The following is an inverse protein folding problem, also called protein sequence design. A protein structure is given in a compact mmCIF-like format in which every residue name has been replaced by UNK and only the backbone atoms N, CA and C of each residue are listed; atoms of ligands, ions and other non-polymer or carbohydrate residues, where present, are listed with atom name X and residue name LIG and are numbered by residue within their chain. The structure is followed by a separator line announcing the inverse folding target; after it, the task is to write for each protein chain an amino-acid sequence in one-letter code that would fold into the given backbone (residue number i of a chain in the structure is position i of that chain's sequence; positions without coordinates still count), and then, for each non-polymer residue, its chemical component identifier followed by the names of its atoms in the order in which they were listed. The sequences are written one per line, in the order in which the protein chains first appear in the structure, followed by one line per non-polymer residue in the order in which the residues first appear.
data_IF_814307457433
#
_entry.id   IF_814307457433
#
_cell.length_a   1.000
_cell.length_b   1.000
_cell.length_c   1.000
_cell.angle_alpha   90.00
_cell.angle_beta   90.00
_cell.angle_gamma   90.00
#
_symmetry.space_group_name_H-M   'P 1'
#
loop_
_entity.id
_entity.type
_entity.pdbx_description
1 polymer ?
#
# COMPACT_ATOMS: atom_id res chain seq x y z
N UNK A 1 -27.47 -50.90 -42.30
CA UNK A 1 -27.53 -49.58 -42.72
C UNK A 1 -28.37 -49.08 -41.30
N UNK A 2 -27.42 -48.06 -40.45
CA UNK A 2 -27.87 -47.18 -39.66
C UNK A 2 -27.74 -46.38 -39.53
N UNK A 3 -26.97 -45.71 -40.49
CA UNK A 3 -26.97 -44.18 -40.81
C UNK A 3 -28.38 -43.28 -41.29
N UNK A 4 -29.03 -43.58 -42.05
CA UNK A 4 -29.98 -42.71 -42.56
C UNK A 4 -31.00 -42.65 -41.80
N UNK A 5 -30.99 -43.12 -39.95
CA UNK A 5 -32.12 -42.59 -39.20
C UNK A 5 -31.90 -41.55 -38.58
N UNK A 6 -30.75 -41.01 -38.84
CA UNK A 6 -30.41 -39.46 -38.05
C UNK A 6 -30.63 -38.33 -38.74
N UNK A 7 -31.15 -38.67 -39.97
CA UNK A 7 -31.29 -37.33 -40.99
C UNK A 7 -32.29 -36.82 -40.95
N UNK A 8 -33.16 -37.29 -40.10
CA UNK A 8 -34.86 -36.71 -40.34
C UNK A 8 -35.32 -35.81 -39.14
N UNK A 9 -34.90 -35.27 -38.60
CA UNK A 9 -35.42 -34.40 -37.36
C UNK A 9 -35.57 -32.89 -38.88
N UNK A 10 -37.36 -32.65 -38.37
CA UNK A 10 -38.03 -31.86 -39.06
C UNK A 10 -37.10 -30.13 -39.03
N UNK A 11 -36.42 -30.49 -40.23
CA UNK A 11 -35.47 -28.69 -39.75
C UNK A 11 -36.02 -27.45 -39.48
N UNK A 12 -37.39 -27.25 -39.12
CA UNK A 12 -38.35 -26.53 -39.07
C UNK A 12 -38.52 -26.73 -37.29
N UNK A 13 -38.21 -27.97 -37.35
CA UNK A 13 -38.03 -27.99 -35.24
C UNK A 13 -36.68 -27.53 -34.81
N UNK A 14 -35.78 -27.67 -35.99
CA UNK A 14 -34.52 -27.16 -35.38
C UNK A 14 -34.20 -25.84 -35.23
N UNK A 15 -35.04 -25.44 -36.49
CA UNK A 15 -34.77 -23.56 -36.85
C UNK A 15 -35.59 -23.16 -35.41
N UNK A 16 -36.79 -23.88 -35.07
CA UNK A 16 -37.91 -23.52 -34.05
C UNK A 16 -36.63 -23.36 -32.96
N UNK A 17 -36.48 -24.24 -32.77
CA UNK A 17 -35.60 -24.58 -31.00
C UNK A 17 -34.23 -23.51 -31.31
N UNK A 18 -33.57 -23.51 -32.06
CA UNK A 18 -32.30 -22.56 -32.28
C UNK A 18 -32.86 -21.04 -32.36
N UNK A 19 -33.86 -20.85 -32.78
CA UNK A 19 -34.57 -19.07 -32.48
C UNK A 19 -34.91 -18.99 -31.38
N UNK A 20 -35.47 -20.27 -30.12
CA UNK A 20 -35.63 -20.02 -29.01
C UNK A 20 -34.54 -19.90 -28.15
N UNK A 21 -33.86 -20.60 -28.29
CA UNK A 21 -32.12 -20.34 -27.37
C UNK A 21 -31.51 -18.95 -27.54
N UNK A 22 -31.18 -18.78 -29.05
CA UNK A 22 -31.02 -17.12 -29.25
C UNK A 22 -31.88 -16.23 -28.86
N UNK A 23 -33.21 -16.42 -29.08
CA UNK A 23 -34.03 -15.29 -28.04
C UNK A 23 -33.93 -15.30 -26.81
N UNK A 24 -33.62 -16.57 -26.12
CA UNK A 24 -33.30 -16.79 -24.30
C UNK A 24 -31.66 -16.13 -24.12
N UNK A 25 -30.75 -16.31 -25.10
CA UNK A 25 -29.39 -15.93 -24.65
C UNK A 25 -29.89 -13.97 -25.33
N UNK A 26 -30.02 -13.64 -26.00
CA UNK A 26 -30.29 -11.86 -26.21
C UNK A 26 -31.11 -11.35 -25.61
N UNK A 27 -32.07 -11.68 -24.64
CA UNK A 27 -32.52 -11.42 -23.39
C UNK A 27 -31.94 -11.39 -22.22
N UNK A 28 -30.97 -12.39 -22.04
CA UNK A 28 -30.10 -12.62 -21.07
C UNK A 28 -28.92 -11.56 -21.21
N UNK A 29 -28.39 -11.27 -22.10
CA UNK A 29 -27.24 -10.27 -22.79
C UNK A 29 -27.95 -9.00 -22.64
N UNK A 30 -29.31 -8.91 -22.86
CA UNK A 30 -30.01 -7.57 -22.91
C UNK A 30 -30.26 -7.28 -21.48
N UNK A 31 -30.56 -7.96 -20.71
CA UNK A 31 -30.44 -7.96 -18.90
C UNK A 31 -29.35 -7.29 -18.27
N UNK A 32 -28.15 -8.34 -18.82
CA UNK A 32 -26.82 -8.09 -18.45
C UNK A 32 -26.22 -6.51 -18.76
N UNK A 33 -26.83 -6.06 -20.19
CA UNK A 33 -26.39 -4.74 -20.66
C UNK A 33 -26.90 -3.31 -19.55
N UNK A 34 -28.31 -3.63 -19.42
CA UNK A 34 -29.82 -2.92 -18.83
C UNK A 34 -28.98 -2.51 -17.30
N UNK A 35 -28.41 -3.97 -16.34
CA UNK A 35 -27.92 -4.05 -15.63
C UNK A 35 -26.69 -3.05 -15.85
N UNK A 36 -25.98 -3.23 -16.55
CA UNK A 36 -24.36 -2.72 -16.71
C UNK A 36 -24.43 -1.24 -16.61
N UNK A 37 -25.47 -0.39 -17.56
CA UNK A 37 -25.69 0.81 -17.81
C UNK A 37 -26.39 1.27 -16.26
N UNK A 38 -27.00 0.67 -15.60
CA UNK A 38 -27.45 0.87 -14.27
C UNK A 38 -26.19 1.69 -13.37
N UNK A 39 -25.52 0.23 -13.06
CA UNK A 39 -24.26 0.25 -12.48
C UNK A 39 -23.35 1.38 -12.81
N UNK A 40 -23.29 1.52 -14.22
CA UNK A 40 -22.04 2.80 -14.72
C UNK A 40 -22.38 3.92 -14.78
N UNK A 41 -23.88 4.22 -15.14
CA UNK A 41 -24.45 5.40 -14.82
C UNK A 41 -25.02 6.05 -13.72
N UNK A 42 -26.23 5.22 -13.19
CA UNK A 42 -26.60 6.02 -12.06
C UNK A 42 -25.88 5.55 -10.75
N UNK A 43 -25.09 4.39 -10.51
CA UNK A 43 -24.35 4.22 -9.65
C UNK A 43 -23.10 4.23 -9.16
N UNK A 44 -22.61 5.16 -10.19
CA UNK A 44 -21.13 5.19 -10.61
C UNK A 44 -20.34 6.03 -9.67
N UNK A 45 -21.44 7.28 -9.33
CA UNK A 45 -20.55 8.19 -8.36
C UNK A 45 -20.49 7.48 -6.57
N UNK A 46 -21.19 6.80 -6.03
CA UNK A 46 -21.47 6.00 -5.20
C UNK A 46 -20.69 5.09 -5.20
N UNK A 47 -19.74 4.21 -5.81
CA UNK A 47 -18.96 2.96 -6.14
C UNK A 47 -17.31 3.88 -6.17
N UNK A 48 -17.25 4.93 -7.01
CA UNK A 48 -16.18 6.05 -7.26
C UNK A 48 -15.85 6.54 -5.79
N UNK A 49 -16.69 7.09 -4.75
CA UNK A 49 -16.07 7.63 -3.39
C UNK A 49 -16.21 6.05 -2.61
N UNK A 50 -16.90 5.21 -2.66
CA UNK A 50 -16.19 4.08 -1.55
C UNK A 50 -14.96 3.47 -2.28
N UNK A 51 -14.27 3.43 -3.71
CA UNK A 51 -13.04 2.89 -3.82
C UNK A 51 -12.40 4.51 -3.41
N UNK A 52 -12.26 5.19 -4.26
CA UNK A 52 -11.54 6.28 -3.17
C UNK A 52 -11.27 6.28 -1.61
N UNK A 53 -12.72 6.21 -0.93
CA UNK A 53 -12.44 6.03 0.69
C UNK A 53 -11.26 4.78 0.77
N UNK A 54 -11.74 3.73 0.21
CA UNK A 54 -10.72 2.59 0.07
C UNK A 54 -8.99 2.53 -0.31
N UNK A 55 -8.66 3.51 -1.29
CA UNK A 55 -7.43 4.00 -1.88
C UNK A 55 -7.08 5.08 -1.20
N UNK A 56 -7.30 5.90 -0.58
CA UNK A 56 -6.97 6.90 0.02
C UNK A 56 -7.51 6.27 1.76
N UNK A 57 -6.05 5.94 2.10
CA UNK A 57 -5.58 5.74 3.18
C UNK A 57 -5.46 6.93 3.87
N UNK A 58 -6.09 7.33 4.76
CA UNK A 58 -6.39 8.46 6.00
C UNK A 58 -5.49 8.35 6.24
N UNK A 59 -3.96 8.90 6.23
CA UNK A 59 -2.89 9.04 6.85
C UNK A 59 -2.74 10.13 7.63
N UNK A 60 -3.72 9.97 8.71
CA UNK A 60 -3.06 10.91 10.39
C UNK A 60 -1.84 11.26 10.09
N UNK A 61 -1.86 12.40 9.80
CA UNK A 61 -0.50 13.39 9.62
C UNK A 61 -0.69 14.11 11.04
N UNK A 62 -0.46 13.79 12.16
CA UNK A 62 -0.41 14.45 13.60
C UNK A 62 0.20 15.62 13.41
N UNK A 63 -0.29 16.21 14.26
CA UNK A 63 0.03 17.72 13.88
C UNK A 63 1.21 17.88 14.85
N UNK A 64 2.29 18.66 14.83
CA UNK A 64 3.46 18.95 15.49
C UNK A 64 2.96 19.64 16.99
N UNK A 65 3.76 18.94 18.16
CA UNK A 65 3.64 19.86 19.31
C UNK A 65 4.05 21.49 19.88
N UNK A 66 3.27 22.26 20.20
CA UNK A 66 3.64 23.20 20.59
C UNK A 66 5.11 23.69 21.19
N UNK A 67 5.83 24.38 20.64
CA UNK A 67 7.16 24.67 21.75
C UNK A 67 6.85 24.77 23.14
N UNK A 68 7.41 25.09 23.96
CA UNK A 68 7.48 25.31 25.44
C UNK A 68 8.45 26.69 25.92
N UNK A 69 7.73 27.40 26.15
CA UNK A 69 8.95 28.60 26.78
C UNK A 69 8.81 28.83 28.39
N UNK A 70 9.81 29.14 29.03
CA UNK A 70 9.65 29.93 30.41
C UNK A 70 9.28 31.47 30.43
N UNK A 71 8.87 31.36 31.71
CA UNK A 71 8.46 33.33 31.49
C UNK A 71 9.12 33.66 30.96
N UNK A 72 10.93 33.79 31.04
CA UNK A 72 11.82 34.74 30.83
C UNK A 72 11.78 34.30 28.93
N UNK A 73 10.99 33.53 28.64
CA UNK A 73 11.59 33.47 26.98
C UNK A 73 12.08 32.46 26.80
N UNK A 74 12.85 31.62 27.69
CA UNK A 74 13.94 30.39 27.45
C UNK A 74 13.05 29.19 26.99
N UNK A 75 13.93 28.88 25.62
CA UNK A 75 13.45 27.55 25.26
C UNK A 75 13.23 26.41 26.14
N UNK A 76 12.67 25.62 26.51
CA UNK A 76 12.47 24.20 27.20
C UNK A 76 12.32 23.22 26.53
N UNK A 77 11.13 23.43 25.94
CA UNK A 77 10.79 22.01 24.84
C UNK A 77 10.87 22.62 23.44
N UNK A 78 11.21 21.97 22.14
CA UNK A 78 10.69 21.61 21.06
C UNK A 78 10.78 20.69 20.26
N UNK A 79 9.77 20.83 19.02
CA UNK A 79 9.77 19.70 18.50
C UNK A 79 11.16 19.38 17.47
N UNK A 80 12.09 18.10 17.15
CA UNK A 80 12.73 18.38 15.64
C UNK A 80 12.16 17.32 15.37
N UNK A 81 12.81 17.44 13.80
CA UNK A 81 12.03 16.81 12.78
C UNK A 81 12.95 15.83 12.98
N UNK A 82 12.38 14.33 12.95
CA UNK A 82 13.18 12.87 12.41
C UNK A 82 12.44 12.29 10.79
N UNK A 83 12.85 10.42 11.40
CA UNK A 83 12.05 10.07 9.72
C UNK A 83 11.91 8.56 10.77
N UNK A 84 11.44 8.15 10.38
CA UNK A 84 10.87 6.44 11.10
C UNK A 84 11.25 5.99 9.54
N UNK A 85 12.20 4.87 9.43
CA UNK A 85 11.96 3.36 8.47
C UNK A 85 11.31 2.48 8.62
N UNK A 86 10.58 2.45 7.75
CA UNK A 86 9.85 0.85 7.56
C UNK A 86 10.40 0.68 6.02
N UNK A 87 9.93 -1.24 6.19
CA UNK A 87 10.10 -1.79 4.73
C UNK A 87 8.97 -2.68 4.57
N UNK A 88 8.55 -3.02 3.38
CA UNK A 88 7.27 -3.70 2.85
C UNK A 88 8.35 -4.70 2.11
N UNK A 89 8.41 -5.79 2.64
CA UNK A 89 9.14 -7.35 1.95
C UNK A 89 8.43 -7.12 0.71
N UNK A 90 7.53 -7.43 0.91
CA UNK A 90 6.54 -7.85 -0.35
C UNK A 90 6.76 -7.06 -1.65
N UNK A 91 7.08 -5.68 -1.22
CA UNK A 91 7.59 -4.95 -2.60
C UNK A 91 9.03 -4.78 -3.15
N UNK A 92 9.85 -5.73 -2.60
CA UNK A 92 10.94 -6.05 -2.95
C UNK A 92 11.09 -6.99 -3.52
N UNK A 93 12.07 -6.47 -4.92
CA UNK A 93 12.96 -7.58 -5.83
C UNK A 93 13.30 -8.32 -5.42
N UNK A 94 12.95 -10.19 -5.49
CA UNK A 94 13.31 -10.84 -5.05
C UNK A 94 15.21 -11.45 -5.05
N UNK A 95 15.76 -10.80 -6.01
CA UNK A 95 17.40 -11.01 -6.20
C UNK A 95 18.05 -9.16 -5.46
N UNK A 96 17.36 -8.85 -4.77
CA UNK A 96 17.82 -7.85 -3.68
C UNK A 96 17.84 -7.74 -2.60
N UNK A 97 17.11 -8.98 -2.08
CA UNK A 97 16.72 -8.85 -0.96
C UNK A 97 18.09 -8.67 0.38
N UNK A 98 19.28 -9.92 -0.18
CA UNK A 98 20.48 -9.75 0.62
C UNK A 98 21.16 -8.49 0.35
N UNK A 99 21.65 -7.83 -0.94
CA UNK A 99 22.03 -6.38 -0.78
C UNK A 99 21.34 -5.40 0.00
N UNK A 100 19.88 -5.60 -0.05
CA UNK A 100 19.58 -4.25 0.77
C UNK A 100 19.41 -4.90 2.03
N UNK A 101 19.24 -6.19 2.77
CA UNK A 101 19.47 -6.49 3.82
C UNK A 101 21.17 -6.05 4.62
N UNK A 102 22.05 -6.14 4.09
CA UNK A 102 23.53 -5.64 4.22
C UNK A 102 23.55 -4.31 3.91
N UNK A 103 23.20 -3.54 2.87
CA UNK A 103 23.44 -2.15 3.05
C UNK A 103 22.99 -1.35 3.58
N UNK A 104 21.39 -1.80 4.51
CA UNK A 104 20.75 -1.10 5.19
C UNK A 104 21.39 -1.46 6.88
N UNK A 105 21.69 -2.62 6.90
CA UNK A 105 21.98 -3.13 7.99
C UNK A 105 23.76 -1.82 8.10
N UNK A 106 24.43 -1.92 7.26
CA UNK A 106 25.23 -1.36 7.64
C UNK A 106 25.35 0.61 8.22
N UNK A 107 24.16 0.49 7.29
CA UNK A 107 23.49 2.07 7.67
C UNK A 107 23.07 2.17 8.59
N UNK A 108 22.18 1.32 8.87
CA UNK A 108 21.30 1.79 10.60
C UNK A 108 21.93 1.18 11.73
N UNK A 109 23.20 0.49 11.58
CA UNK A 109 24.09 -0.26 12.73
C UNK A 109 22.61 -1.03 13.24
N UNK A 110 22.07 -2.18 11.95
CA UNK A 110 21.74 -3.55 12.17
C UNK A 110 22.19 -4.49 12.25
N UNK A 111 21.58 -5.74 12.39
CA UNK A 111 22.08 -7.14 12.59
C UNK A 111 21.63 -7.05 11.07
N UNK A 112 22.55 -7.95 10.05
CA UNK A 112 21.85 -7.82 8.55
C UNK A 112 21.66 -9.68 8.35
N UNK A 113 21.60 -10.19 9.25
CA UNK A 113 21.02 -11.95 9.46
C UNK A 113 19.45 -11.21 9.93
N UNK A 114 19.33 -10.81 11.00
CA UNK A 114 18.26 -10.56 11.19
C UNK A 114 17.10 -9.79 10.57
N UNK A 115 17.53 -8.75 9.43
CA UNK A 115 17.30 -8.07 8.48
C UNK A 115 16.41 -9.01 7.60
N UNK A 116 17.57 -9.94 7.07
CA UNK A 116 17.49 -10.52 5.56
C UNK A 116 16.00 -11.67 6.26
N UNK A 117 16.21 -12.01 7.53
CA UNK A 117 15.11 -12.83 7.75
C UNK A 117 13.95 -12.29 7.75
N UNK A 118 13.78 -11.50 8.23
CA UNK A 118 12.37 -10.57 8.52
C UNK A 118 12.03 -9.73 6.93
N UNK A 119 13.33 -9.66 6.41
CA UNK A 119 12.52 -9.52 4.73
C UNK A 119 12.33 -10.70 3.65
N UNK A 120 12.15 -12.01 4.23
CA UNK A 120 12.05 -12.97 3.56
C UNK A 120 10.62 -13.50 4.14
N UNK A 121 10.00 -12.77 5.20
CA UNK A 121 8.40 -12.96 5.46
C UNK A 121 7.81 -12.34 4.12
N UNK A 122 7.33 -12.45 3.34
CA UNK A 122 6.28 -11.71 2.69
C UNK A 122 5.36 -11.85 2.68
N UNK A 123 4.66 -11.87 3.77
CA UNK A 123 3.28 -11.81 4.45
C UNK A 123 3.36 -10.59 4.98
N UNK A 124 4.64 -9.81 6.02
CA UNK A 124 4.42 -8.98 6.39
C UNK A 124 4.72 -7.69 4.79
N UNK A 125 3.76 -6.71 5.08
CA UNK A 125 4.02 -5.61 4.54
C UNK A 125 4.19 -4.62 4.79
N UNK A 126 5.09 -4.79 6.16
CA UNK A 126 4.84 -3.04 7.21
C UNK A 126 6.03 -3.91 8.16
N UNK A 127 7.41 -3.50 7.72
CA UNK A 127 8.61 -4.40 8.81
C UNK A 127 9.17 -2.90 9.51
N UNK A 128 9.19 -2.41 10.71
CA UNK A 128 9.99 -1.13 11.21
C UNK A 128 11.53 -1.64 11.18
N UNK A 129 12.01 -0.88 10.44
CA UNK A 129 13.96 -0.72 10.73
C UNK A 129 13.89 -0.10 11.55
N UNK A 130 13.93 1.26 11.88
CA UNK A 130 14.23 1.89 13.12
C UNK A 130 13.79 3.47 13.23
N UNK A 131 13.45 3.60 14.19
CA UNK A 131 12.57 4.72 14.93
C UNK A 131 13.66 6.02 14.76
N UNK A 132 12.85 7.39 14.58
CA UNK A 132 13.73 8.28 14.64
C UNK A 132 14.93 8.83 14.34
N UNK A 133 15.53 8.06 13.15
CA UNK A 133 16.49 8.82 12.47
C UNK A 133 17.07 9.89 12.14
N UNK A 134 18.26 10.87 12.20
CA UNK A 134 18.64 12.01 11.66
C UNK A 134 18.27 11.88 10.04
N UNK A 135 18.04 13.24 9.96
CA UNK A 135 18.05 13.55 8.24
C UNK A 135 19.07 13.24 7.56
N UNK A 136 20.03 12.94 7.99
CA UNK A 136 21.55 12.75 7.06
C UNK A 136 21.34 11.09 6.64
N UNK A 137 20.87 10.22 7.84
CA UNK A 137 20.71 8.74 7.77
C UNK A 137 19.86 8.35 6.75
N UNK A 138 18.54 8.98 7.03
CA UNK A 138 17.34 9.10 5.95
C UNK A 138 17.52 9.21 4.49
N UNK A 139 18.67 10.21 4.69
CA UNK A 139 18.89 10.83 3.17
C UNK A 139 20.16 9.36 2.43
N UNK A 140 21.13 8.73 3.23
CA UNK A 140 21.61 7.82 2.81
C UNK A 140 20.46 6.95 2.56
N UNK A 141 20.04 6.36 3.84
CA UNK A 141 19.26 4.86 3.30
C UNK A 141 18.56 5.56 1.23
N UNK A 142 17.74 6.85 1.35
CA UNK A 142 17.64 6.84 0.71
C UNK A 142 17.97 6.83 -1.29
N UNK A 143 19.36 7.01 -0.79
CA UNK A 143 20.73 7.58 -1.65
C UNK A 143 20.83 5.97 -1.91
N UNK A 144 21.15 5.36 -1.19
CA UNK A 144 21.42 3.71 -1.09
C UNK A 144 20.14 3.08 -2.41
N UNK A 145 18.68 3.29 -1.80
CA UNK A 145 17.91 2.66 -2.76
C UNK A 145 17.85 2.88 -3.90
N UNK A 146 17.77 4.08 -4.43
CA UNK A 146 17.74 4.80 -5.69
C UNK A 146 19.05 4.30 -6.45
N UNK A 147 20.34 3.99 -5.83
CA UNK A 147 21.91 3.70 -6.42
C UNK A 147 21.81 2.00 -6.97
N UNK A 148 20.83 1.25 -5.76
CA UNK A 148 20.49 -0.31 -6.01
C UNK A 148 19.18 -0.03 -6.64
N UNK A 149 18.13 0.42 -6.67
CA UNK A 149 16.73 0.48 -7.79
C UNK A 149 16.44 -0.98 -6.95
N UNK A 150 16.41 -0.63 -5.32
CA UNK A 150 15.67 -0.70 -4.14
C UNK A 150 14.43 -0.38 -3.93
N UNK A 151 13.09 -0.98 -4.30
CA UNK A 151 11.57 -0.82 -3.49
C UNK A 151 11.40 -1.16 -2.41
N UNK A 152 10.26 -0.75 -2.02
CA UNK A 152 9.23 -1.20 -0.66
C UNK A 152 10.39 -0.72 0.46
N UNK A 153 10.99 0.15 0.24
CA UNK A 153 11.47 1.30 1.58
C UNK A 153 10.82 2.54 1.61
N UNK A 154 10.24 2.84 2.77
CA UNK A 154 9.12 3.94 3.40
C UNK A 154 10.09 5.03 4.43
N UNK A 155 10.15 5.74 3.92
CA UNK A 155 11.00 7.09 4.71
C UNK A 155 9.39 8.08 5.16
N UNK A 156 9.29 7.83 6.66
CA UNK A 156 8.10 8.33 6.84
C UNK A 156 8.74 9.93 7.76
N UNK A 157 8.31 11.13 7.57
CA UNK A 157 8.55 11.83 8.31
C UNK A 157 7.86 11.92 9.98
N UNK A 158 8.81 12.03 10.87
CA UNK A 158 7.71 12.09 12.13
C UNK A 158 8.68 13.37 13.26
N UNK A 159 8.72 13.58 14.47
CA UNK A 159 8.82 14.33 15.33
C UNK A 159 9.73 13.67 16.40
N UNK A 160 10.54 14.12 17.30
CA UNK A 160 11.71 13.42 18.36
C UNK A 160 11.26 15.10 19.29
N UNK A 161 10.23 14.61 20.41
CA UNK A 161 10.55 15.91 21.24
C UNK A 161 12.06 16.23 21.67
N UNK A 162 12.88 17.52 22.00
CA UNK A 162 14.15 17.96 22.11
C UNK A 162 13.97 18.94 23.28
N UNK A 163 14.97 18.72 24.53
CA UNK A 163 14.74 19.76 25.46
C UNK A 163 16.25 20.19 25.85
N UNK A 164 16.27 21.24 25.49
CA UNK A 164 17.65 21.92 25.22
C UNK A 164 18.62 21.96 26.77
N UNK A 165 17.45 22.34 27.78
CA UNK A 165 18.25 21.55 28.97
C UNK A 165 18.39 20.78 29.53
N UNK A 166 18.00 19.75 28.16
CA UNK A 166 18.50 18.23 29.30
C UNK A 166 17.33 17.84 30.10
N UNK A 167 17.56 17.44 31.02
CA UNK A 167 16.77 16.52 31.72
C UNK A 167 15.71 17.37 33.14
N UNK A 168 16.21 19.03 32.99
CA UNK A 168 15.32 19.72 33.26
C UNK A 168 13.87 19.72 33.13
N UNK A 169 13.15 19.50 34.24
CA UNK A 169 11.61 19.48 34.14
C UNK A 169 11.28 18.12 33.15
N UNK A 170 11.98 17.57 32.73
CA UNK A 170 12.02 16.14 32.24
C UNK A 170 10.42 15.52 32.39
N UNK A 171 10.32 15.42 33.94
CA UNK A 171 9.45 14.61 34.64
C UNK A 171 8.02 15.47 34.74
N UNK A 172 7.92 17.28 33.95
CA UNK A 172 6.88 17.82 34.28
C UNK A 172 5.83 17.96 32.71
N UNK A 173 7.55 17.70 31.69
CA UNK A 173 7.04 18.52 30.39
C UNK A 173 6.45 16.61 29.41
#
# INVERSE_FOLDING_TARGET
KPADALRTLPERAFRARARLVAGVFCLVCCGLAVRLLFLQVLGGGWYTDRALGQQLRDTVVPADRGKIYSADGVLLAANSSCWTLRASPREMPDDKLSLAAEGLADILDLDAANLLESFRDRRSNDCLLRYRVDRTTADRVRAFCEANGITGIRINQDSKRWYPQGQFLASVL
#
